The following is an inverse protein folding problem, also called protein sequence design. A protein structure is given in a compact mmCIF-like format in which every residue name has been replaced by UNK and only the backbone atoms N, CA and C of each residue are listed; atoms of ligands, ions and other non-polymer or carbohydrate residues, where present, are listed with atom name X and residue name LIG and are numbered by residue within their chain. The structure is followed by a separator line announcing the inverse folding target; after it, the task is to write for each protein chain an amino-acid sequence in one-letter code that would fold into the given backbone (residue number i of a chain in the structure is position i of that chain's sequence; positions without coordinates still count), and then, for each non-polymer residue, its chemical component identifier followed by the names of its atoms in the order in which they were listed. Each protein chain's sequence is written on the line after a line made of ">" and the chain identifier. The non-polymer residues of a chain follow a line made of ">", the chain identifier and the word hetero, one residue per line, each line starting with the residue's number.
data_IF_182363830977
#
_entry.id   IF_182363830977
#
_cell.length_a   1.000
_cell.length_b   1.000
_cell.length_c   1.000
_cell.angle_alpha   90.00
_cell.angle_beta   90.00
_cell.angle_gamma   90.00
#
_symmetry.space_group_name_H-M   'P 1'
#
loop_
_entity.id
_entity.type
_entity.pdbx_description
1 polymer ?
#
# COMPACT_ATOMS: atom_id res chain seq x y z
N UNK A 1 12.13 2.75 5.50
CA UNK A 1 12.38 3.71 4.35
C UNK A 1 11.56 3.30 3.42
N UNK A 2 10.80 3.55 2.87
CA UNK A 2 9.82 2.13 1.42
C UNK A 2 8.71 3.49 0.63
N UNK A 3 8.30 2.96 -0.64
CA UNK A 3 7.23 3.42 -1.27
C UNK A 3 6.51 2.39 -1.00
N UNK A 4 5.12 2.66 -1.02
CA UNK A 4 4.16 1.16 -1.11
C UNK A 4 2.93 1.83 -2.52
N UNK A 5 2.70 0.65 -2.95
CA UNK A 5 1.63 1.27 -4.42
C UNK A 5 0.73 -0.02 -4.47
N UNK A 6 -0.22 0.94 -4.97
CA UNK A 6 -1.87 -0.18 -4.74
C UNK A 6 -1.96 -0.47 -5.93
N UNK A 7 -2.35 -2.26 -6.25
CA UNK A 7 -2.70 -2.76 -7.15
C UNK A 7 -3.76 -1.73 -8.59
N UNK A 8 -3.18 -1.77 -9.64
CA UNK A 8 -2.20 -2.37 -10.63
C UNK A 8 -2.02 -0.60 -11.07
N UNK A 9 -2.75 0.58 -10.85
CA UNK A 9 -1.95 1.40 -11.28
C UNK A 9 -1.31 2.41 -10.33
N UNK A 10 -1.61 2.38 -9.42
CA UNK A 10 -0.27 2.49 -8.08
C UNK A 10 1.48 2.21 -8.60
N UNK A 11 1.44 1.12 -9.00
CA UNK A 11 2.57 0.25 -9.38
C UNK A 11 3.61 1.23 -10.51
N UNK A 12 2.07 1.74 -11.65
CA UNK A 12 2.75 2.75 -12.64
C UNK A 12 3.95 3.79 -12.19
N UNK A 13 3.16 4.13 -10.67
CA UNK A 13 3.79 5.62 -10.14
C UNK A 13 4.78 5.47 -8.66
N UNK A 14 4.63 4.46 -8.40
CA UNK A 14 5.31 3.91 -7.11
C UNK A 14 6.77 3.38 -7.03
N UNK A 15 6.49 2.58 -8.37
CA UNK A 15 8.02 1.99 -8.68
C UNK A 15 8.49 2.84 -8.85
N UNK A 16 8.54 3.47 -10.28
CA UNK A 16 9.20 4.39 -10.83
C UNK A 16 9.97 5.67 -9.26
N UNK A 17 9.28 6.16 -8.60
CA UNK A 17 9.15 6.50 -7.43
C UNK A 17 10.73 6.17 -6.53
N UNK A 18 9.76 4.71 -5.89
CA UNK A 18 10.94 4.19 -5.51
C UNK A 18 12.47 3.87 -5.73
N UNK A 19 12.25 3.52 -7.31
CA UNK A 19 13.64 3.63 -7.93
C UNK A 19 14.52 4.95 -8.06
N UNK A 20 14.12 6.00 -7.85
CA UNK A 20 14.05 7.33 -7.86
C UNK A 20 14.74 7.70 -6.56
N UNK A 21 14.25 7.10 -5.56
CA UNK A 21 14.45 7.35 -4.41
C UNK A 21 15.52 6.59 -3.95
N UNK A 22 15.93 5.65 -4.64
CA UNK A 22 17.03 4.84 -4.20
C UNK A 22 16.07 3.70 -3.02
N UNK A 23 14.56 3.51 -2.70
CA UNK A 23 14.07 2.90 -1.81
C UNK A 23 13.96 1.61 -2.30
N UNK A 24 12.84 0.69 -1.25
CA UNK A 24 12.01 -0.29 -1.64
C UNK A 24 11.09 -0.23 -2.23
N UNK A 25 10.68 -0.85 -3.26
CA UNK A 25 9.09 -0.78 -3.50
C UNK A 25 8.00 -2.16 -2.87
N UNK A 26 7.15 -1.77 -2.16
CA UNK A 26 6.15 -2.44 -1.78
C UNK A 26 4.49 -2.53 -2.42
N UNK A 27 4.53 -3.93 -2.65
CA UNK A 27 2.95 -3.83 -3.05
C UNK A 27 2.08 -4.35 -2.31
N UNK A 28 0.77 -3.01 -2.58
CA UNK A 28 -0.47 -4.01 -2.12
C UNK A 28 -1.36 -4.38 -2.67
N UNK A 29 -1.80 -5.46 -2.83
CA UNK A 29 -3.01 -6.37 -4.15
C UNK A 29 -3.91 -6.43 -3.54
N UNK A 30 -4.89 -7.30 -3.92
CA UNK A 30 -5.74 -7.86 -4.22
C UNK A 30 -5.78 -9.00 -3.25
N UNK A 31 -6.91 -9.82 -2.84
CA UNK A 31 -6.63 -11.09 -2.06
C UNK A 31 -5.95 -12.34 -3.04
N UNK A 32 -5.04 -12.90 -2.31
CA UNK A 32 -4.40 -14.36 -2.99
C UNK A 32 -3.23 -14.20 -4.28
N UNK A 33 -3.02 -12.54 -4.42
CA UNK A 33 -2.03 -12.58 -5.19
C UNK A 33 -0.71 -12.40 -4.65
N UNK A 34 -0.37 -12.21 -3.40
CA UNK A 34 0.65 -12.40 -2.45
C UNK A 34 1.31 -13.85 -2.29
N UNK A 35 2.16 -14.36 -2.69
CA UNK A 35 2.43 -16.24 -1.97
C UNK A 35 3.02 -16.09 -1.02
N UNK A 36 3.71 -14.90 0.07
CA UNK A 36 4.19 -14.88 1.13
C UNK A 36 2.70 -15.05 2.14
N UNK A 37 3.07 -14.83 3.26
CA UNK A 37 2.06 -14.26 4.86
C UNK A 37 1.73 -13.22 4.37
N UNK A 38 0.20 -13.01 4.82
CA UNK A 38 -0.22 -11.85 4.65
C UNK A 38 -0.96 -11.17 5.67
N UNK A 39 -1.33 -9.73 5.78
CA UNK A 39 -2.68 -9.33 6.31
C UNK A 39 -3.29 -8.66 5.65
N UNK A 40 -4.48 -8.23 6.12
CA UNK A 40 -5.12 -7.63 5.10
C UNK A 40 -6.33 -7.11 5.74
N UNK A 41 -6.74 -6.03 5.24
CA UNK A 41 -7.80 -5.08 5.09
C UNK A 41 -8.99 -4.70 4.46
N UNK A 42 -10.18 -4.76 4.93
CA UNK A 42 -11.11 -4.62 4.04
C UNK A 42 -12.18 -3.09 3.79
N UNK A 43 -12.35 -2.71 2.87
CA UNK A 43 -12.61 -1.50 2.88
C UNK A 43 -13.73 -1.29 1.99
N UNK A 44 -15.31 -0.49 2.16
CA UNK A 44 -16.26 0.08 1.13
C UNK A 44 -16.12 0.60 0.09
N UNK A 45 -17.19 -0.39 -0.75
CA UNK A 45 -17.05 0.42 -1.99
C UNK A 45 -18.48 1.23 -2.10
N UNK A 46 -18.96 1.62 -3.44
CA UNK A 46 -20.16 1.97 -3.45
C UNK A 46 -21.23 0.47 -3.45
N UNK A 47 -20.94 -0.41 -3.84
CA UNK A 47 -21.72 -1.33 -3.66
C UNK A 47 -20.73 -2.56 -2.72
N UNK A 48 -21.03 -2.76 -2.07
CA UNK A 48 -20.34 -3.91 -1.34
C UNK A 48 -18.78 -3.50 -0.73
N UNK A 49 -17.94 -4.65 -0.29
CA UNK A 49 -16.55 -4.59 0.36
C UNK A 49 -15.48 -4.99 -0.89
N UNK A 50 -14.79 -4.72 -0.66
CA UNK A 50 -13.11 -5.30 -1.49
C UNK A 50 -12.11 -5.30 -0.49
N UNK A 51 -10.80 -5.80 -0.41
CA UNK A 51 -9.69 -6.40 0.62
C UNK A 51 -8.67 -5.77 -0.63
N UNK A 52 -7.76 -5.43 0.22
CA UNK A 52 -6.63 -5.11 0.31
C UNK A 52 -5.28 -6.07 1.20
N UNK A 53 -4.32 -6.51 0.45
CA UNK A 53 -3.02 -7.48 1.18
C UNK A 53 -1.98 -6.82 1.26
N UNK A 54 -0.87 -6.98 2.22
CA UNK A 54 0.44 -6.80 2.56
C UNK A 54 1.44 -7.95 2.83
N UNK A 55 2.51 -7.75 2.44
CA UNK A 55 3.30 -9.02 3.37
C UNK A 55 3.21 -8.72 4.18
N UNK A 56 3.23 -9.36 5.35
CA UNK A 56 3.74 -9.35 7.06
C UNK A 56 5.32 -8.76 7.17
N UNK A 57 6.22 -9.10 6.06
CA UNK A 57 7.49 -9.14 6.75
C UNK A 57 7.49 -7.35 5.43
N UNK A 58 7.22 -7.04 4.92
CA UNK A 58 7.44 -5.93 3.83
C UNK A 58 7.40 -4.46 4.92
N UNK A 59 7.19 -4.36 5.89
CA UNK A 59 7.23 -3.01 6.74
C UNK A 59 7.50 -3.50 7.69
N UNK A 60 9.08 -2.80 8.42
CA UNK A 60 9.02 -3.30 9.72
C UNK A 60 9.33 -2.05 10.22
N UNK A 61 8.89 -2.22 11.76
CA UNK A 61 8.57 -0.93 12.75
C UNK A 61 9.77 0.11 12.54
N UNK A 62 9.08 1.26 12.09
CA UNK A 62 10.24 2.53 11.94
C UNK A 62 9.86 2.32 10.69
N UNK A 63 9.81 1.91 9.79
CA UNK A 63 9.73 2.40 8.49
C UNK A 63 9.10 3.48 8.05
N UNK A 64 9.84 4.50 7.67
CA UNK A 64 8.65 5.76 6.96
C UNK A 64 8.59 5.17 5.77
N UNK A 65 6.92 5.42 5.46
CA UNK A 65 6.66 4.75 4.37
C UNK A 65 5.65 5.77 3.35
N UNK A 66 5.96 6.19 2.19
CA UNK A 66 4.95 7.11 1.29
C UNK A 66 4.20 6.12 0.34
N UNK A 67 2.90 6.76 0.29
CA UNK A 67 1.98 5.85 -0.10
C UNK A 67 1.95 6.55 -1.97
N UNK A 68 1.91 5.99 -2.89
CA UNK A 68 1.39 6.13 -4.21
C UNK A 68 0.49 5.67 -4.89
N UNK A 69 -0.50 6.36 -5.78
CA UNK A 69 -1.36 5.93 -6.80
C UNK A 69 -1.41 6.75 -7.72
N UNK A 70 -2.40 6.22 -8.37
CA UNK A 70 -2.67 7.44 -9.57
C UNK A 70 -3.67 8.72 -9.78
N UNK A 71 -4.69 8.16 -8.88
CA UNK A 71 -5.42 9.05 -8.85
C UNK A 71 -6.29 8.74 -7.17
N UNK A 72 -6.55 9.50 -6.79
CA UNK A 72 -7.45 10.02 -5.43
C UNK A 72 -8.58 9.97 -5.93
N UNK A 73 -9.60 9.11 -5.77
CA UNK A 73 -11.47 9.23 -5.52
C UNK A 73 -11.93 9.56 -4.57
N UNK A 74 -12.84 8.36 -3.51
CA UNK A 74 -13.03 7.98 -2.30
C UNK A 74 -11.87 7.97 -1.22
N UNK A 75 -10.76 7.37 -1.54
CA UNK A 75 -9.50 7.66 -0.11
C UNK A 75 -9.59 6.04 0.30
N UNK A 76 -10.99 5.01 -0.02
CA UNK A 76 -11.11 3.62 0.55
C UNK A 76 -9.83 3.62 0.18
N UNK A 77 -9.34 3.42 -0.79
CA UNK A 77 -7.80 2.36 -0.53
C UNK A 77 -7.27 2.66 -0.28
N UNK A 78 -7.10 3.87 -0.18
CA UNK A 78 -5.65 4.37 0.44
C UNK A 78 -5.84 4.24 2.26
N UNK A 79 -7.17 4.77 2.70
CA UNK A 79 -7.13 4.14 4.04
C UNK A 79 -6.79 3.07 4.39
N UNK A 80 -7.19 1.45 3.94
CA UNK A 80 -6.44 0.65 3.55
C UNK A 80 -5.38 0.04 4.05
N UNK A 81 -4.35 0.46 2.93
CA UNK A 81 -3.59 0.60 2.73
C UNK A 81 -2.59 1.34 3.85
N UNK A 82 -2.81 2.52 4.17
CA UNK A 82 -2.32 2.93 5.23
C UNK A 82 -2.52 2.47 6.80
N UNK A 83 -3.42 1.80 7.03
CA UNK A 83 -4.19 0.48 8.21
C UNK A 83 -3.33 -0.55 8.09
N UNK A 84 -3.05 -1.50 7.01
CA UNK A 84 -2.40 -2.18 6.84
C UNK A 84 -0.72 -1.95 7.24
N UNK A 85 -0.02 -0.70 6.94
CA UNK A 85 1.01 -0.42 7.10
C UNK A 85 1.32 0.21 8.43
N UNK A 86 0.74 0.72 9.00
CA UNK A 86 0.58 0.88 10.93
C UNK A 86 0.41 -0.31 11.41
N UNK A 87 -0.30 -1.31 11.10
CA UNK A 87 -0.13 -2.38 11.78
C UNK A 87 0.76 -3.02 11.75
N UNK A 88 1.64 -2.70 10.66
CA UNK A 88 3.01 -3.53 10.89
C UNK A 88 4.34 -3.08 11.21
N UNK A 89 3.51 -1.45 12.07
CA UNK A 89 4.38 -0.50 12.63
C UNK A 89 5.36 0.43 11.61
N UNK A 90 5.00 0.49 10.32
CA UNK A 90 5.16 1.28 9.41
C UNK A 90 4.76 2.92 9.92
N UNK A 91 5.57 3.96 10.11
CA UNK A 91 4.85 5.33 9.68
C UNK A 91 4.51 5.79 8.19
N UNK A 92 3.08 6.44 7.96
CA UNK A 92 2.46 6.79 7.04
C UNK A 92 2.26 8.13 7.41
N UNK A 93 3.27 9.24 6.46
CA UNK A 93 2.96 11.03 7.09
C UNK A 93 2.21 11.50 5.48
N UNK A 94 2.84 11.08 4.26
CA UNK A 94 2.68 11.33 2.92
C UNK A 94 1.89 10.30 2.19
N UNK A 95 1.21 11.15 1.29
CA UNK A 95 0.64 10.06 -0.10
C UNK A 95 0.77 11.27 -1.18
N UNK A 96 1.13 10.36 -1.96
CA UNK A 96 1.29 10.90 -3.58
C UNK A 96 0.38 10.59 -4.59
N UNK A 97 -0.52 11.41 -5.89
CA UNK A 97 -1.66 11.12 -6.58
C UNK A 97 -0.81 11.61 -7.73
#
# INVERSE_FOLDING_TARGET
>A
TKVVGTEARGFLFGAPVALGLGVGFVPVRKPGKLPRETISETYDLEYGTDQLEIHVDAIKPGDKVLVVDDLLATGGTIEATVKLIRRLGGEVADAAF
#
